data_IF_450424481608
#
_entry.id   IF_450424481608
#
_cell.length_a   1.000
_cell.length_b   1.000
_cell.length_c   1.000
_cell.angle_alpha   90.00
_cell.angle_beta   90.00
_cell.angle_gamma   90.00
#
_symmetry.space_group_name_H-M   'P 1'
#
loop_
_entity.id
_entity.type
_entity.pdbx_description
1 polymer ?
#
# COMPACT_ATOMS: atom_id res chain seq x y z
N UNK A 1 15.11 -0.03 13.17
CA UNK A 1 14.57 1.73 13.26
C UNK A 1 13.58 1.99 12.78
N UNK A 2 12.96 2.92 13.25
CA UNK A 2 11.72 3.99 12.69
C UNK A 2 12.49 5.44 12.00
N UNK A 3 12.15 5.00 10.52
CA UNK A 3 12.77 6.21 9.58
C UNK A 3 11.27 6.88 9.07
N UNK A 4 11.97 7.80 7.91
CA UNK A 4 10.30 8.85 7.51
C UNK A 4 10.98 9.31 6.06
N UNK A 5 10.33 9.10 5.42
CA UNK A 5 10.63 9.50 3.81
C UNK A 5 9.32 10.26 3.16
N UNK A 6 9.68 11.33 2.61
CA UNK A 6 9.12 12.28 1.94
C UNK A 6 8.79 11.75 0.23
N UNK A 7 7.39 11.52 0.51
CA UNK A 7 6.71 10.75 -1.02
C UNK A 7 5.84 12.17 -1.70
N UNK A 8 5.69 11.71 -2.85
CA UNK A 8 4.83 12.83 -3.65
C UNK A 8 3.78 13.00 -3.03
N UNK A 9 2.97 12.31 -2.24
CA UNK A 9 1.62 12.72 -1.46
C UNK A 9 1.75 12.71 -0.31
N UNK A 10 2.84 13.28 0.07
CA UNK A 10 3.16 13.19 1.60
C UNK A 10 4.44 12.54 2.23
N UNK A 11 4.15 12.83 3.74
CA UNK A 11 5.41 11.88 4.84
C UNK A 11 4.78 10.64 5.18
N UNK A 12 5.49 9.39 4.76
CA UNK A 12 5.38 7.62 5.67
C UNK A 12 5.92 7.97 6.58
N UNK A 13 5.68 7.23 7.83
CA UNK A 13 6.94 6.58 8.94
C UNK A 13 7.20 4.77 8.40
N UNK A 14 8.10 4.34 8.59
CA UNK A 14 8.63 3.21 8.32
C UNK A 14 9.17 2.31 9.94
N UNK A 15 9.21 1.00 10.19
CA UNK A 15 10.07 0.43 10.87
C UNK A 15 10.55 -0.93 10.35
N UNK A 16 12.25 -0.64 10.44
CA UNK A 16 12.58 -1.33 9.31
C UNK A 16 13.46 -2.33 10.20
N UNK A 17 13.86 -3.36 9.90
CA UNK A 17 14.77 -4.16 10.66
C UNK A 17 16.23 -4.59 9.22
N UNK A 18 17.22 -4.13 8.70
CA UNK A 18 17.70 -4.65 7.73
C UNK A 18 16.82 -4.77 6.34
N UNK A 19 16.60 -6.10 6.08
CA UNK A 19 16.01 -5.89 4.67
C UNK A 19 14.39 -6.41 5.05
N UNK A 20 13.64 -6.44 6.37
CA UNK A 20 12.58 -6.88 6.80
C UNK A 20 12.02 -5.54 7.41
N UNK A 21 11.07 -5.23 6.94
CA UNK A 21 9.95 -4.18 6.90
C UNK A 21 8.83 -4.92 7.78
N UNK A 22 9.15 -3.97 8.82
CA UNK A 22 8.00 -4.08 10.12
C UNK A 22 6.29 -3.44 9.77
N UNK A 23 6.88 -2.43 9.16
CA UNK A 23 5.61 -1.31 9.41
C UNK A 23 6.00 0.29 8.14
N UNK A 24 4.64 0.49 7.17
CA UNK A 24 4.92 1.64 6.50
C UNK A 24 3.77 2.32 6.82
N UNK A 25 3.20 3.72 7.62
CA UNK A 25 1.99 4.35 7.46
C UNK A 25 2.08 6.08 7.00
N UNK A 26 0.81 6.17 6.71
CA UNK A 26 1.32 7.42 6.50
C UNK A 26 1.26 8.37 7.65
N UNK A 27 1.83 9.66 7.45
CA UNK A 27 2.14 10.36 9.06
C UNK A 27 1.22 11.69 8.21
N UNK A 28 0.53 12.55 9.13
CA UNK A 28 -0.36 13.62 9.47
C UNK A 28 0.44 14.93 9.37
N UNK A 29 1.86 14.81 9.81
CA UNK A 29 2.58 16.26 10.25
C UNK A 29 3.80 15.88 9.57
N UNK A 30 4.11 16.65 9.58
CA UNK A 30 5.81 16.75 9.34
C UNK A 30 7.08 16.53 10.04
N UNK A 31 7.10 15.06 10.17
CA UNK A 31 8.49 14.96 11.29
C UNK A 31 9.22 15.87 11.42
N UNK A 32 9.53 16.46 12.66
CA UNK A 32 10.55 17.37 13.31
C UNK A 32 11.79 16.45 13.29
N UNK A 33 12.00 15.74 13.09
CA UNK A 33 13.65 15.05 13.24
C UNK A 33 13.92 13.84 12.38
N UNK A 34 13.39 14.22 10.95
CA UNK A 34 13.11 12.71 10.53
C UNK A 34 14.95 12.13 9.96
N UNK A 35 14.62 10.69 10.16
CA UNK A 35 15.62 9.85 10.21
C UNK A 35 15.43 9.25 8.98
N UNK A 36 16.48 8.49 8.36
CA UNK A 36 16.47 7.43 7.38
C UNK A 36 17.47 6.43 7.61
N UNK A 37 16.76 5.26 6.61
CA UNK A 37 17.41 4.09 6.37
C UNK A 37 18.19 4.38 4.69
N UNK A 38 19.56 4.94 4.75
CA UNK A 38 20.01 5.18 3.44
C UNK A 38 19.50 4.20 2.27
N UNK A 39 19.15 2.71 2.24
CA UNK A 39 19.17 1.83 1.27
C UNK A 39 17.63 1.77 1.43
N UNK A 40 17.24 2.09 2.15
CA UNK A 40 15.78 1.82 1.98
C UNK A 40 14.88 3.10 0.72
N UNK A 41 15.26 3.88 1.38
CA UNK A 41 15.27 5.54 0.77
C UNK A 41 15.82 5.60 -0.84
N UNK A 42 17.26 4.92 -1.16
CA UNK A 42 17.05 4.55 -2.40
C UNK A 42 16.25 3.49 -3.40
N UNK A 43 15.85 2.32 -2.20
CA UNK A 43 14.78 1.81 -3.07
C UNK A 43 13.63 2.80 -3.43
N UNK A 44 13.22 3.70 -2.21
CA UNK A 44 11.81 4.46 -2.52
C UNK A 44 12.18 4.95 -3.71
N UNK A 45 13.20 5.83 -3.88
CA UNK A 45 13.27 6.76 -5.00
C UNK A 45 13.15 6.06 -6.18
N UNK A 46 13.73 4.71 -6.55
CA UNK A 46 13.70 3.91 -7.47
C UNK A 46 12.00 3.80 -7.66
N UNK A 47 11.50 3.44 -6.61
CA UNK A 47 9.76 2.93 -6.49
C UNK A 47 9.19 3.60 -7.27
N UNK A 48 9.49 4.87 -6.64
CA UNK A 48 8.66 5.93 -7.22
C UNK A 48 8.96 6.44 -8.46
N UNK A 49 9.76 6.81 -9.37
CA UNK A 49 10.11 5.99 -10.81
C UNK A 49 9.52 5.05 -11.63
N UNK A 50 9.33 4.34 -11.24
CA UNK A 50 9.13 2.91 -11.82
C UNK A 50 8.96 1.68 -10.67
N UNK A 51 7.45 1.44 -10.56
CA UNK A 51 7.02 0.71 -9.18
C UNK A 51 6.70 -0.57 -9.55
N UNK A 52 7.60 -1.16 -10.62
CA UNK A 52 7.48 -2.68 -11.15
C UNK A 52 8.86 -3.27 -10.64
N UNK A 53 9.98 -2.42 -10.37
CA UNK A 53 11.16 -3.07 -9.87
C UNK A 53 10.80 -3.83 -9.15
N UNK A 54 12.15 -4.67 -8.45
CA UNK A 54 11.60 -5.66 -7.64
C UNK A 54 11.92 -5.60 -5.80
N UNK A 55 11.07 -5.91 -5.31
CA UNK A 55 11.11 -5.02 -4.06
C UNK A 55 11.84 -6.81 -3.02
N UNK A 56 13.35 -6.24 -2.74
CA UNK A 56 14.13 -7.09 -1.85
C UNK A 56 14.02 -6.86 -0.38
N UNK A 57 12.55 -6.12 -0.37
CA UNK A 57 12.55 -5.87 1.38
C UNK A 57 11.38 -7.57 1.51
N UNK A 58 11.83 -8.14 2.90
CA UNK A 58 10.71 -9.12 3.09
C UNK A 58 9.69 -7.98 4.25
N UNK A 59 8.09 -8.50 4.05
CA UNK A 59 7.21 -7.62 4.69
C UNK A 59 7.17 -8.39 6.38
N UNK A 60 7.00 -8.46 7.59
CA UNK A 60 6.79 -8.46 8.90
C UNK A 60 5.11 -8.54 8.71
N UNK A 61 4.35 -9.61 8.69
CA UNK A 61 3.04 -9.33 8.35
C UNK A 61 2.38 -10.35 9.59
N UNK A 62 2.01 -9.47 10.71
CA UNK A 62 1.29 -9.58 12.14
C UNK A 62 -0.35 -9.53 11.86
N UNK A 63 -0.90 -11.00 11.54
CA UNK A 63 -2.54 -10.31 11.53
C UNK A 63 -2.80 -11.43 11.77
N UNK A 64 -4.36 -12.06 11.62
CA UNK A 64 -5.00 -13.34 11.08
C UNK A 64 -4.88 -13.66 10.03
N UNK A 65 -5.03 -14.96 9.65
CA UNK A 65 -4.47 -15.73 8.39
C UNK A 65 -5.52 -15.08 7.09
N UNK A 66 -7.02 -14.83 7.88
CA UNK A 66 -7.68 -14.22 6.71
C UNK A 66 -7.10 -12.83 6.39
N UNK A 67 -6.62 -11.54 7.06
CA UNK A 67 -5.95 -10.69 6.71
C UNK A 67 -4.27 -11.05 6.31
N UNK A 68 -3.64 -11.90 6.60
CA UNK A 68 -2.53 -12.48 5.62
C UNK A 68 -3.30 -12.64 4.05
N UNK A 69 -4.07 -13.51 4.26
CA UNK A 69 -4.46 -13.93 2.53
C UNK A 69 -4.58 -13.07 1.98
N UNK A 70 -5.42 -11.63 2.49
CA UNK A 70 -5.79 -10.04 1.90
C UNK A 70 -5.18 -9.95 1.31
N UNK A 71 -3.95 -9.41 2.59
CA UNK A 71 -2.87 -8.56 2.15
C UNK A 71 -1.59 -9.54 0.71
N UNK A 72 -1.69 -10.87 1.12
CA UNK A 72 -0.98 -11.54 0.00
C UNK A 72 -1.90 -11.33 -1.72
N UNK A 73 -3.04 -11.59 -1.59
CA UNK A 73 -3.79 -10.97 -2.62
C UNK A 73 -3.22 -9.79 -3.08
N UNK A 74 -3.35 -8.78 -2.91
CA UNK A 74 -3.17 -7.66 -2.93
C UNK A 74 -1.71 -7.16 -3.56
N UNK A 75 -0.88 -7.99 -3.45
CA UNK A 75 0.73 -7.96 -3.59
C UNK A 75 0.44 -8.57 -5.04
N UNK A 76 -0.61 -9.14 -5.53
CA UNK A 76 -0.47 -10.00 -7.33
C UNK A 76 -1.84 -8.50 -7.58
N UNK A 77 -1.82 -7.68 -7.46
CA UNK A 77 -2.30 -6.68 -8.17
C UNK A 77 -1.03 -5.43 -8.95
N UNK A 78 -1.38 -6.12 -9.81
CA UNK A 78 0.18 -4.96 -10.65
C UNK A 78 -0.34 -3.50 -10.53
N UNK A 79 0.89 -3.10 -10.58
CA UNK A 79 0.88 -1.28 -10.89
C UNK A 79 -0.11 -1.16 -12.34
N UNK A 80 -1.00 0.00 -12.25
CA UNK A 80 -2.12 0.71 -13.01
C UNK A 80 -2.84 -0.43 -12.99
N UNK A 81 -3.52 -1.59 -12.50
CA UNK A 81 -4.76 -2.30 -12.16
C UNK A 81 -5.28 -1.83 -11.22
N UNK A 82 -6.60 -2.25 -10.71
CA UNK A 82 -7.32 -2.13 -10.07
C UNK A 82 -8.08 -3.36 -9.60
N UNK A 83 -8.61 -3.98 -8.88
CA UNK A 83 -9.49 -4.63 -8.19
C UNK A 83 -10.42 -4.59 -7.67
N UNK A 84 -11.82 -5.05 -7.44
CA UNK A 84 -13.10 -4.67 -6.52
C UNK A 84 -12.70 -5.26 -5.10
N UNK A 85 -13.30 -4.80 -4.03
CA UNK A 85 -13.28 -6.04 -2.70
C UNK A 85 -13.89 -7.20 -3.08
N UNK A 86 -15.27 -7.08 -3.82
CA UNK A 86 -15.74 -8.08 -4.06
C UNK A 86 -14.81 -9.42 -4.91
N UNK A 87 -14.11 -9.00 -6.07
CA UNK A 87 -12.85 -9.67 -6.53
C UNK A 87 -12.01 -10.11 -5.97
N UNK A 88 -11.19 -8.98 -4.77
CA UNK A 88 -10.49 -9.73 -3.88
C UNK A 88 -11.03 -11.07 -3.16
N UNK A 89 -12.14 -10.86 -2.66
CA UNK A 89 -13.13 -11.54 -1.64
C UNK A 89 -13.11 -13.03 -2.35
N UNK A 90 -13.53 -13.08 -3.86
CA UNK A 90 -13.44 -14.14 -4.66
C UNK A 90 -12.37 -15.24 -4.95
N UNK A 91 -11.55 -13.90 -4.94
CA UNK A 91 -10.05 -14.59 -5.33
C UNK A 91 -9.16 -15.58 -3.71
N UNK A 92 -9.78 -14.81 -2.51
CA UNK A 92 -9.02 -15.90 -1.41
C UNK A 92 -9.90 -16.56 -0.88
N UNK A 93 -11.25 -17.22 -1.94
CA UNK A 93 -12.45 -18.14 -1.85
C UNK A 93 -13.11 -17.98 -0.76
N UNK A 94 -13.48 -16.77 -0.45
CA UNK A 94 -14.62 -15.88 0.58
C UNK A 94 -15.52 -14.87 -0.09
N UNK A 95 -16.37 -15.24 -1.07
CA UNK A 95 -16.69 -14.77 -1.94
C UNK A 95 -17.98 -13.55 -1.18
N UNK A 96 -18.18 -13.89 -0.26
CA UNK A 96 -19.30 -13.20 0.80
C UNK A 96 -18.59 -12.57 1.88
N UNK A 97 -17.00 -12.13 1.70
CA UNK A 97 -16.21 -11.65 2.51
C UNK A 97 -15.71 -10.13 1.91
N UNK A 98 -16.64 -9.42 1.62
CA UNK A 98 -16.41 -7.86 0.85
C UNK A 98 -15.47 -6.96 2.12
N UNK A 99 -16.52 -7.15 2.68
CA UNK A 99 -16.60 -6.11 3.95
C UNK A 99 -15.31 -6.82 4.76
N UNK A 100 -15.11 -7.76 5.37
CA UNK A 100 -13.96 -8.25 5.92
C UNK A 100 -12.76 -7.75 4.76
N UNK A 101 -12.99 -7.73 3.98
CA UNK A 101 -11.46 -7.29 2.86
C UNK A 101 -11.27 -6.21 3.22
N UNK A 102 -12.41 -4.95 3.44
CA UNK A 102 -12.86 -3.99 3.30
C UNK A 102 -11.61 -3.36 4.66
N UNK A 103 -12.14 -4.01 5.71
CA UNK A 103 -11.10 -3.78 6.98
C UNK A 103 -9.76 -4.45 7.00
N UNK A 104 -9.29 -5.45 6.42
CA UNK A 104 -8.71 -5.85 6.36
C UNK A 104 -7.78 -5.33 5.33
N UNK A 105 -7.86 -4.47 4.11
CA UNK A 105 -7.04 -2.60 3.64
C UNK A 105 -7.25 -1.98 4.32
N UNK A 106 -7.65 -1.34 5.22
CA UNK A 106 -6.91 -0.04 6.59
C UNK A 106 -6.37 -0.95 7.43
N UNK A 107 -6.62 -1.82 7.98
CA UNK A 107 -5.48 -2.75 8.76
C UNK A 107 -4.06 -2.73 7.83
N UNK A 108 -4.05 -2.88 6.42
CA UNK A 108 -2.63 -2.87 5.94
C UNK A 108 -1.79 -2.42 7.11
N UNK A 109 -0.29 -3.07 7.20
CA UNK A 109 0.66 -2.56 8.19
C UNK A 109 1.82 -1.98 6.47
N UNK A 110 1.43 -2.69 5.56
CA UNK A 110 3.02 -1.97 4.67
C UNK A 110 2.54 -0.95 3.20
N UNK A 111 1.70 -0.01 3.93
CA UNK A 111 0.89 1.33 2.93
C UNK A 111 1.98 0.96 1.88
N UNK A 112 1.41 1.17 0.70
CA UNK A 112 1.99 1.45 -0.68
C UNK A 112 2.52 -0.26 -1.20
N UNK A 113 3.41 -0.63 -0.39
CA UNK A 113 4.34 -1.51 -1.01
C UNK A 113 3.09 -2.99 -0.98
N UNK A 114 1.92 -2.96 -0.37
CA UNK A 114 0.90 -3.49 -0.14
C UNK A 114 -0.08 -2.89 -0.87
N UNK A 115 -0.37 -2.82 -1.86
CA UNK A 115 -1.04 -1.90 -2.63
C UNK A 115 -2.73 -1.63 -2.42
N UNK A 116 -2.82 -1.37 -1.18
CA UNK A 116 -4.46 -1.50 -0.65
C UNK A 116 -5.12 -0.35 -1.47
N UNK A 117 -4.34 0.74 -2.10
CA UNK A 117 -4.92 1.49 -2.70
C UNK A 117 -5.57 1.19 -3.99
N UNK A 118 -5.00 0.03 -4.88
CA UNK A 118 -5.64 -0.65 -5.68
C UNK A 118 -7.33 -1.76 -5.71
N UNK A 119 -7.59 -1.27 -4.68
CA UNK A 119 -8.88 -1.83 -4.03
C UNK A 119 -9.92 -0.97 -4.25
N UNK A 120 -10.86 -0.94 -4.96
CA UNK A 120 -11.87 -0.18 -4.88
C UNK A 120 -13.15 -0.75 -5.03
N UNK A 121 -14.27 0.34 -4.39
CA UNK A 121 -15.97 -0.59 -4.32
C UNK A 121 -16.58 -1.05 -5.46
N UNK A 122 -17.37 -1.30 -5.75
CA UNK A 122 -18.41 -1.28 -6.59
C UNK A 122 -18.54 -0.54 -7.48
N UNK A 123 -18.51 -0.70 -8.72
CA UNK A 123 -18.29 -0.10 -10.53
C UNK A 123 -17.51 1.06 -9.93
N UNK A 124 -16.21 0.54 -9.50
CA UNK A 124 -14.64 1.06 -9.62
C UNK A 124 -14.74 2.25 -8.77
N UNK A 125 -15.62 2.69 -7.46
CA UNK A 125 -15.60 3.42 -6.76
C UNK A 125 -15.18 3.55 -5.96
N UNK A 126 -14.12 4.85 -5.73
CA UNK A 126 -13.44 5.74 -4.90
C UNK A 126 -13.52 5.25 -2.76
N UNK A 127 -13.19 3.72 -2.63
CA UNK A 127 -13.80 3.86 -0.93
C UNK A 127 -12.65 3.92 -0.36
N UNK A 128 -12.84 4.17 0.97
CA UNK A 128 -12.08 4.57 1.94
C UNK A 128 -10.63 3.72 1.65
N UNK A 129 -9.52 4.47 2.47
CA UNK A 129 -8.01 3.91 2.41
C UNK A 129 -7.69 4.27 3.39
N UNK A 130 -6.79 3.50 4.41
CA UNK A 130 -7.00 3.62 5.56
C UNK A 130 -7.28 4.76 6.30
N UNK A 131 -8.89 4.49 6.02
CA UNK A 131 -9.82 5.71 6.78
C UNK A 131 -10.23 6.37 5.76
N UNK A 132 -11.26 7.18 5.86
CA UNK A 132 -12.07 8.40 4.88
C UNK A 132 -10.78 9.59 4.61
N UNK A 133 -10.33 9.78 5.75
CA UNK A 133 -9.43 10.94 5.79
C UNK A 133 -8.41 10.27 4.40
N UNK A 134 -7.79 9.34 4.21
CA UNK A 134 -7.06 9.58 3.38
C UNK A 134 -7.69 8.71 1.75
N UNK A 135 -8.62 9.29 1.67
CA UNK A 135 -9.38 9.17 0.34
C UNK A 135 -8.52 10.09 -0.76
N UNK A 136 -8.70 10.95 -0.44
CA UNK A 136 -7.95 11.88 -1.45
C UNK A 136 -6.24 11.35 -1.95
N UNK A 137 -5.80 11.04 -0.96
CA UNK A 137 -4.44 10.41 -1.03
C UNK A 137 -4.58 9.32 -2.20
N UNK A 138 -5.19 8.34 -1.82
CA UNK A 138 -5.71 7.47 -2.42
C UNK A 138 -6.04 7.64 -4.13
N UNK A 139 -6.82 8.49 -4.04
CA UNK A 139 -7.05 8.93 -5.64
C UNK A 139 -5.80 9.72 -6.47
N UNK A 140 -4.78 10.18 -5.92
CA UNK A 140 -3.92 10.54 -6.35
C UNK A 140 -2.84 9.56 -6.69
N UNK A 141 -2.68 8.83 -6.28
CA UNK A 141 -2.12 7.54 -5.79
C UNK A 141 -2.23 6.47 -7.17
N UNK A 142 -3.64 6.16 -7.19
CA UNK A 142 -4.05 6.07 -8.98
C UNK A 142 -3.79 6.56 -10.25
N UNK A 143 -4.37 8.21 -10.15
CA UNK A 143 -3.78 8.76 -11.04
C UNK A 143 -2.59 9.21 -11.51
N UNK A 144 -1.58 9.05 -10.36
CA UNK A 144 0.20 8.77 -10.24
C UNK A 144 0.61 7.69 -11.31
N UNK A 145 0.29 6.59 -11.02
CA UNK A 145 -0.12 5.06 -11.37
C UNK A 145 -0.27 5.12 -13.10
N UNK A 146 -1.80 5.53 -13.15
CA UNK A 146 -2.16 5.72 -14.63
C UNK A 146 -1.58 6.29 -16.03
N UNK A 147 -1.25 7.21 -14.92
CA UNK A 147 -0.21 8.56 -15.70
C UNK A 147 1.20 7.78 -16.43
N UNK A 148 1.97 6.90 -14.94
CA UNK A 148 3.61 6.35 -15.49
C UNK A 148 2.41 5.33 -16.27
N UNK A 149 1.89 4.26 -16.48
CA UNK A 149 1.35 3.69 -17.12
C UNK A 149 1.17 3.84 -18.76
N UNK A 150 0.66 4.86 -19.12
CA UNK A 150 0.46 5.79 -20.27
C UNK A 150 1.38 5.99 -20.92
N UNK A 151 3.01 6.43 -20.25
CA UNK A 151 4.08 7.02 -20.82
C UNK A 151 4.96 5.47 -20.83
N UNK A 152 4.51 4.24 -20.61
CA UNK A 152 5.36 2.97 -21.46
C UNK A 152 5.14 2.47 -22.38
#
# INVERSE_FOLDING_TARGET
MIGHYRTPFGWIEYEINGVSLHRVSWLDIVPSQPREDSVFHEFLNQWFIDPTIICIYTFELNGTDFQRAVWKQLQRIPFGHTKTYKEVAIAIGSPKAQQAVGQACKANPITLLIPCHRVLGKNDRLTGYVGTKLLPTKQRILEWERHLMTMQ
#
